data_IF_133513900588
#
_entry.id   IF_133513900588
#
_cell.length_a   1.000
_cell.length_b   1.000
_cell.length_c   1.000
_cell.angle_alpha   90.00
_cell.angle_beta   90.00
_cell.angle_gamma   90.00
#
_symmetry.space_group_name_H-M   'P 1'
#
loop_
_entity.id
_entity.type
_entity.pdbx_description
1 polymer ?
#
# COMPACT_ATOMS: atom_id res chain seq x y z
N UNK A 1 27.14 16.27 -19.96
CA UNK A 1 28.33 16.27 -18.89
C UNK A 1 28.03 15.48 -17.84
N UNK A 2 29.49 14.62 -17.00
CA UNK A 2 29.01 14.40 -16.14
C UNK A 2 30.12 14.75 -14.78
N UNK A 3 29.74 14.66 -13.83
CA UNK A 3 30.55 14.67 -12.62
C UNK A 3 30.45 13.99 -11.61
N UNK A 4 31.46 13.11 -10.84
CA UNK A 4 31.59 12.51 -9.81
C UNK A 4 32.14 13.40 -8.37
N UNK A 5 32.88 13.31 -7.87
CA UNK A 5 33.22 12.09 -6.40
C UNK A 5 32.98 12.48 -4.93
N UNK A 6 32.89 12.07 -4.07
CA UNK A 6 32.74 10.85 -3.35
C UNK A 6 31.26 10.78 -2.37
N UNK A 7 30.53 9.46 -2.11
CA UNK A 7 31.94 8.55 -1.12
C UNK A 7 32.24 8.78 0.22
N UNK A 8 31.56 8.38 1.29
CA UNK A 8 32.45 7.34 2.47
C UNK A 8 31.18 6.58 3.06
N UNK A 9 32.38 5.73 4.32
CA UNK A 9 31.65 4.27 4.39
C UNK A 9 31.73 4.18 6.06
N UNK A 10 30.90 2.99 6.44
CA UNK A 10 30.78 2.14 7.73
C UNK A 10 29.36 2.48 8.35
N UNK A 11 28.93 1.22 9.27
CA UNK A 11 29.30 0.59 9.58
C UNK A 11 28.31 -0.85 9.93
N UNK A 12 28.49 -2.02 9.93
CA UNK A 12 28.27 -3.55 9.86
C UNK A 12 27.41 -3.47 10.94
N UNK A 13 25.56 -4.15 11.33
CA UNK A 13 25.50 -4.64 12.69
C UNK A 13 25.37 -6.06 12.21
N UNK A 14 26.26 -7.10 12.36
CA UNK A 14 25.84 -8.35 12.90
C UNK A 14 26.51 -8.62 13.99
N UNK A 15 26.59 -9.70 14.73
CA UNK A 15 27.06 -10.35 16.19
C UNK A 15 26.68 -9.72 17.59
N UNK A 16 25.28 -9.92 17.70
CA UNK A 16 25.52 -10.00 19.14
C UNK A 16 24.37 -11.04 19.69
N UNK A 17 24.64 -12.15 19.93
CA UNK A 17 23.83 -13.03 20.54
C UNK A 17 24.51 -13.65 21.64
N UNK A 18 24.02 -13.36 22.92
CA UNK A 18 24.36 -14.82 23.88
C UNK A 18 22.91 -14.98 24.82
N UNK A 19 22.34 -16.79 24.90
CA UNK A 19 22.41 -17.41 26.12
C UNK A 19 22.10 -16.78 27.39
N UNK A 20 21.12 -17.47 28.00
CA UNK A 20 20.31 -17.61 29.29
C UNK A 20 19.18 -17.01 30.12
N UNK A 21 18.31 -17.45 29.30
CA UNK A 21 17.28 -17.19 30.14
C UNK A 21 16.48 -18.39 30.97
N UNK A 22 17.30 -19.42 31.12
CA UNK A 22 17.10 -20.41 31.37
C UNK A 22 17.19 -20.41 33.24
N UNK A 23 18.55 -19.69 33.61
CA UNK A 23 19.03 -19.80 35.02
C UNK A 23 18.22 -18.91 35.64
N UNK A 24 17.33 -17.66 35.16
CA UNK A 24 16.72 -16.79 36.03
C UNK A 24 15.05 -17.38 36.49
N UNK A 25 14.80 -18.34 35.94
CA UNK A 25 14.01 -18.96 36.18
C UNK A 25 14.08 -20.09 37.31
N UNK A 26 14.91 -20.68 37.55
CA UNK A 26 15.94 -21.31 38.37
C UNK A 26 15.58 -20.59 39.69
N UNK A 27 16.03 -19.85 39.72
CA UNK A 27 16.47 -18.71 41.01
C UNK A 27 14.86 -18.54 41.49
N UNK A 28 13.75 -18.13 40.84
CA UNK A 28 12.36 -17.48 41.32
C UNK A 28 12.23 -18.90 42.04
N UNK A 29 11.79 -20.35 41.26
CA UNK A 29 11.31 -21.30 42.10
C UNK A 29 11.66 -21.86 43.84
N UNK A 30 13.33 -21.44 43.43
CA UNK A 30 13.79 -21.53 44.96
C UNK A 30 13.38 -20.40 46.08
N UNK A 31 13.28 -19.73 45.78
CA UNK A 31 13.15 -18.46 46.47
C UNK A 31 11.59 -18.89 47.37
N UNK A 32 10.45 -19.51 46.88
CA UNK A 32 9.44 -19.93 47.65
C UNK A 32 9.43 -21.04 48.39
N UNK A 33 10.35 -21.47 48.56
CA UNK A 33 10.05 -22.61 49.59
C UNK A 33 10.75 -22.10 51.04
N UNK A 34 11.29 -21.46 50.80
CA UNK A 34 12.02 -20.80 52.56
C UNK A 34 11.21 -19.83 53.15
N UNK A 35 10.37 -19.89 52.66
CA UNK A 35 9.15 -18.44 54.21
C UNK A 35 8.13 -19.46 54.64
N UNK A 36 8.19 -19.97 55.59
CA UNK A 36 7.69 -21.56 56.28
C UNK A 36 7.71 -21.53 57.52
N UNK A 37 7.78 -20.60 58.28
CA UNK A 37 7.35 -21.11 59.94
C UNK A 37 7.36 -19.49 60.85
N UNK A 38 6.47 -19.02 61.96
CA UNK A 38 5.67 -19.94 62.22
C UNK A 38 5.30 -18.73 63.40
N UNK A 39 3.81 -18.09 63.24
CA UNK A 39 3.49 -17.29 64.73
C UNK A 39 2.19 -17.85 65.00
N UNK A 40 1.78 -18.61 66.20
CA UNK A 40 0.64 -19.34 66.67
C UNK A 40 1.12 -18.02 67.68
N UNK A 41 -0.49 -17.00 67.50
CA UNK A 41 -0.79 -16.76 68.74
C UNK A 41 -2.93 -16.86 68.68
N UNK A 42 -3.27 -17.19 70.10
CA UNK A 42 -4.08 -17.16 70.64
C UNK A 42 -5.11 -16.21 70.58
N UNK A 43 -6.28 -15.90 70.45
CA UNK A 43 -7.52 -14.75 70.57
C UNK A 43 -8.85 -15.55 70.11
N UNK A 44 -9.42 -16.09 70.67
CA UNK A 44 -10.37 -16.58 71.09
C UNK A 44 -11.62 -15.77 71.14
N UNK A 45 -12.63 -14.80 70.62
CA UNK A 45 -13.82 -14.32 70.38
C UNK A 45 -14.60 -14.82 69.65
N UNK A 46 -15.77 -15.14 70.08
CA UNK A 46 -16.92 -15.78 69.07
C UNK A 46 -17.39 -14.94 68.32
N UNK A 47 -16.91 -14.28 67.41
CA UNK A 47 -17.51 -13.60 65.88
C UNK A 47 -17.44 -13.80 64.72
N UNK A 48 -17.34 -15.22 64.52
CA UNK A 48 -16.97 -15.84 63.51
C UNK A 48 -18.62 -15.53 62.64
N UNK A 49 -19.62 -15.44 62.62
CA UNK A 49 -20.77 -15.17 61.88
C UNK A 49 -20.37 -14.02 61.49
N UNK A 50 -20.69 -12.94 62.04
CA UNK A 50 -20.43 -11.25 61.75
C UNK A 50 -18.83 -11.08 60.66
N UNK A 51 -17.99 -11.53 61.16
CA UNK A 51 -16.80 -11.74 59.94
C UNK A 51 -17.12 -12.73 58.59
N UNK A 52 -17.70 -13.96 58.93
CA UNK A 52 -17.60 -14.66 57.05
C UNK A 52 -18.74 -13.72 56.45
N UNK A 53 -20.01 -13.25 57.30
CA UNK A 53 -20.71 -12.45 56.35
C UNK A 53 -20.35 -11.03 55.49
N UNK A 54 -19.08 -10.48 56.65
CA UNK A 54 -18.56 -8.88 55.83
C UNK A 54 -18.13 -9.69 54.63
N UNK A 55 -17.00 -10.60 54.94
CA UNK A 55 -16.14 -11.42 53.71
C UNK A 55 -17.18 -11.48 52.62
N UNK A 56 -18.24 -12.06 53.00
CA UNK A 56 -19.56 -12.29 51.94
C UNK A 56 -19.83 -11.17 51.19
N UNK A 57 -20.12 -10.21 52.05
CA UNK A 57 -20.64 -8.89 51.42
C UNK A 57 -19.61 -8.22 50.56
N UNK A 58 -18.10 -8.46 51.00
CA UNK A 58 -16.98 -7.66 49.89
C UNK A 58 -16.62 -8.69 48.77
N UNK A 59 -16.63 -9.73 49.40
CA UNK A 59 -16.53 -11.05 47.61
C UNK A 59 -17.59 -10.27 46.81
N UNK A 60 -18.73 -10.30 47.11
CA UNK A 60 -20.10 -9.65 46.38
C UNK A 60 -19.64 -8.64 45.97
N UNK A 61 -19.60 -7.42 46.44
CA UNK A 61 -19.16 -6.30 46.23
C UNK A 61 -18.03 -6.04 44.70
N UNK A 62 -16.88 -6.69 44.92
CA UNK A 62 -15.92 -6.71 44.60
C UNK A 62 -15.96 -7.24 42.98
N UNK A 63 -16.90 -8.59 42.88
CA UNK A 63 -17.42 -9.54 41.70
C UNK A 63 -18.34 -8.38 40.97
N UNK A 64 -19.09 -7.21 41.87
CA UNK A 64 -20.02 -6.61 40.98
C UNK A 64 -19.37 -5.28 40.41
N UNK A 65 -18.53 -4.77 40.90
CA UNK A 65 -17.24 -3.88 40.08
C UNK A 65 -16.42 -4.42 39.19
N UNK A 66 -15.87 -5.46 39.62
CA UNK A 66 -15.06 -6.34 38.20
C UNK A 66 -16.29 -6.61 37.26
N UNK A 67 -17.51 -6.93 37.64
CA UNK A 67 -18.23 -7.34 36.46
C UNK A 67 -18.69 -5.82 35.04
N UNK A 68 -18.85 -4.64 36.47
CA UNK A 68 -19.47 -3.17 35.57
C UNK A 68 -18.60 -3.33 35.17
N UNK A 69 -16.67 -3.18 35.00
CA UNK A 69 -15.68 -3.20 34.52
C UNK A 69 -15.78 -3.44 33.34
N UNK A 70 -15.56 -5.08 33.76
CA UNK A 70 -16.16 -5.35 32.38
C UNK A 70 -16.99 -5.31 31.61
N UNK A 71 -18.19 -5.17 31.32
CA UNK A 71 -19.59 -4.71 31.03
C UNK A 71 -18.98 -3.07 30.04
N UNK A 72 -18.58 -2.07 31.21
CA UNK A 72 -17.93 -0.89 30.24
C UNK A 72 -16.84 -0.81 29.48
N UNK A 73 -16.18 -1.66 29.09
CA UNK A 73 -15.03 -2.44 28.59
C UNK A 73 -15.60 -2.84 27.32
N UNK A 74 -15.99 -4.07 27.68
CA UNK A 74 -17.16 -4.79 26.33
C UNK A 74 -17.59 -3.61 25.13
N UNK A 75 -18.61 -2.76 26.00
CA UNK A 75 -19.34 -1.60 25.50
C UNK A 75 -17.98 -0.89 24.64
N UNK A 76 -17.20 -0.23 25.42
CA UNK A 76 -16.09 0.42 24.40
C UNK A 76 -15.19 -0.11 23.50
N UNK A 77 -15.17 -1.12 23.38
CA UNK A 77 -14.81 -2.25 22.92
C UNK A 77 -15.39 -2.39 21.39
N UNK A 78 -16.71 -2.71 21.34
CA UNK A 78 -17.75 -2.42 20.98
C UNK A 78 -18.21 -1.64 19.72
N UNK A 79 -18.60 -0.18 20.61
CA UNK A 79 -17.87 1.29 19.73
C UNK A 79 -16.84 1.26 18.84
N UNK A 80 -15.15 1.00 19.56
CA UNK A 80 -14.75 1.06 18.65
C UNK A 80 -14.63 0.52 17.22
N UNK A 81 -15.06 -0.56 17.58
CA UNK A 81 -15.37 -2.05 16.00
C UNK A 81 -16.31 -1.44 15.18
N UNK A 82 -17.32 -0.74 15.99
CA UNK A 82 -18.48 -0.19 15.05
C UNK A 82 -18.22 0.98 14.69
N UNK A 83 -16.92 1.54 15.16
CA UNK A 83 -16.39 2.77 14.17
C UNK A 83 -15.27 2.49 13.28
N UNK A 84 -14.15 1.03 13.47
CA UNK A 84 -13.79 0.97 12.56
C UNK A 84 -13.99 -0.03 11.04
N UNK A 85 -15.63 -0.67 11.67
CA UNK A 85 -16.51 -0.61 10.40
C UNK A 85 -16.76 0.00 9.78
N UNK A 86 -16.81 1.44 10.18
CA UNK A 86 -16.93 2.63 9.62
C UNK A 86 -16.29 3.26 8.68
N UNK A 87 -15.17 3.49 9.15
CA UNK A 87 -13.65 3.59 8.35
C UNK A 87 -13.48 2.86 7.05
N UNK A 88 -13.91 1.34 7.17
CA UNK A 88 -13.30 0.68 6.20
C UNK A 88 -14.51 0.90 5.26
N UNK A 89 -15.79 0.83 5.36
CA UNK A 89 -16.80 1.18 4.22
C UNK A 89 -16.91 2.37 3.69
N UNK A 90 -16.04 3.52 4.55
CA UNK A 90 -15.62 4.74 3.75
C UNK A 90 -14.64 4.45 2.77
N UNK A 91 -13.78 3.70 3.35
CA UNK A 91 -12.07 3.35 2.46
C UNK A 91 -12.78 2.82 0.95
N UNK A 92 -13.82 1.93 1.18
CA UNK A 92 -14.20 0.63 0.71
C UNK A 92 -15.05 1.28 -0.36
N UNK A 93 -15.85 2.70 -0.56
CA UNK A 93 -16.19 3.71 -0.93
C UNK A 93 -16.23 4.84 -1.86
N UNK A 94 -14.00 5.15 -1.07
CA UNK A 94 -13.34 5.94 -1.96
C UNK A 94 -12.92 5.33 -2.78
N UNK A 95 -12.25 4.17 -2.46
CA UNK A 95 -11.62 3.27 -3.50
C UNK A 95 -12.78 3.31 -4.62
N UNK A 96 -13.93 2.46 -5.04
CA UNK A 96 -14.64 2.22 -5.85
C UNK A 96 -15.02 3.52 -6.48
N UNK A 97 -14.94 4.94 -5.78
CA UNK A 97 -14.95 5.68 -6.47
C UNK A 97 -13.67 5.88 -7.60
N UNK A 98 -12.39 6.18 -6.92
CA UNK A 98 -11.57 6.17 -7.65
C UNK A 98 -11.06 5.55 -8.79
N UNK A 99 -11.79 4.28 -8.93
CA UNK A 99 -11.51 2.86 -9.71
C UNK A 99 -12.72 3.11 -10.39
N UNK A 100 -13.41 3.40 -10.48
CA UNK A 100 -14.94 3.64 -11.30
C UNK A 100 -14.49 5.40 -11.88
N UNK A 101 -13.40 6.03 -12.08
CA UNK A 101 -13.51 7.53 -11.96
C UNK A 101 -13.59 7.36 -13.92
N UNK A 102 -14.46 8.25 -14.40
CA UNK A 102 -14.69 8.38 -15.97
C UNK A 102 -12.89 8.11 -16.57
N UNK A 103 -12.33 8.78 -16.09
CA UNK A 103 -10.48 9.12 -16.64
C UNK A 103 -9.86 7.26 -16.22
N UNK A 104 -10.30 6.89 -15.36
CA UNK A 104 -10.07 5.52 -15.09
C UNK A 104 -10.52 4.38 -15.79
N UNK A 105 -11.59 4.43 -16.18
CA UNK A 105 -12.38 4.31 -17.49
C UNK A 105 -11.95 4.79 -19.19
N UNK A 106 -11.62 5.48 -19.09
CA UNK A 106 -11.28 6.08 -20.33
C UNK A 106 -9.82 5.47 -20.45
N UNK A 107 -8.66 5.33 -19.45
CA UNK A 107 -7.44 4.54 -19.59
C UNK A 107 -7.90 3.17 -19.78
N UNK A 108 -8.71 2.74 -19.12
CA UNK A 108 -8.79 0.90 -19.34
C UNK A 108 -9.21 0.63 -20.81
N UNK A 109 -10.13 1.24 -21.29
CA UNK A 109 -10.97 1.20 -22.98
C UNK A 109 -9.10 1.41 -23.65
N UNK A 110 -8.90 2.89 -23.77
CA UNK A 110 -7.63 2.74 -24.23
C UNK A 110 -6.40 1.70 -24.23
N UNK A 111 -6.13 0.97 -22.99
CA UNK A 111 -5.14 0.06 -23.18
C UNK A 111 -5.89 -1.28 -23.59
N UNK A 112 -7.63 -1.13 -23.88
CA UNK A 112 -8.01 -2.92 -24.09
C UNK A 112 -7.85 -2.52 -25.82
N UNK A 113 -7.67 -1.41 -26.11
CA UNK A 113 -8.02 -0.68 -27.70
C UNK A 113 -6.48 -1.02 -29.16
N UNK A 114 -5.57 -1.32 -27.51
CA UNK A 114 -3.88 -1.37 -28.35
C UNK A 114 -3.45 -3.03 -28.20
N UNK A 115 -2.67 -2.88 -29.51
CA UNK A 115 -1.79 -4.23 -29.00
C UNK A 115 -0.45 -4.13 -29.32
N UNK A 116 -0.05 -4.28 -28.25
CA UNK A 116 1.81 -4.27 -27.64
C UNK A 116 1.89 -5.22 -27.96
N UNK A 117 3.73 -5.04 -28.22
CA UNK A 117 4.58 -6.40 -28.81
C UNK A 117 4.90 -7.70 -27.87
N UNK A 118 4.62 -8.83 -28.23
CA UNK A 118 5.13 -9.83 -27.48
C UNK A 118 6.15 -10.19 -26.65
N UNK A 119 7.17 -8.99 -26.77
CA UNK A 119 7.85 -9.09 -25.99
C UNK A 119 7.72 -7.94 -24.56
N UNK A 120 6.79 -7.09 -24.44
CA UNK A 120 6.42 -6.10 -23.75
C UNK A 120 5.38 -7.37 -22.36
N UNK A 121 4.33 -8.45 -23.20
CA UNK A 121 3.82 -9.47 -22.60
C UNK A 121 4.75 -10.04 -21.87
N UNK A 122 5.91 -10.47 -22.35
CA UNK A 122 7.19 -11.63 -21.80
C UNK A 122 7.10 -11.07 -20.96
N UNK A 123 8.27 -9.68 -20.55
CA UNK A 123 8.93 -8.82 -19.53
C UNK A 123 7.87 -8.61 -19.00
N UNK A 124 6.76 -8.25 -18.88
CA UNK A 124 5.69 -7.96 -17.61
C UNK A 124 5.20 -9.04 -16.94
N UNK A 125 5.38 -10.41 -17.49
CA UNK A 125 4.92 -11.41 -17.18
C UNK A 125 5.77 -12.52 -16.43
N UNK A 126 7.28 -12.26 -17.08
CA UNK A 126 8.29 -12.53 -16.19
C UNK A 126 9.23 -11.33 -15.22
N UNK A 127 7.83 -10.45 -14.85
CA UNK A 127 8.69 -9.54 -13.65
C UNK A 127 8.63 -9.46 -12.33
N UNK A 128 8.06 -10.94 -12.25
CA UNK A 128 7.38 -11.27 -10.80
C UNK A 128 6.89 -9.72 -9.96
N UNK A 129 6.07 -9.56 -10.89
CA UNK A 129 5.50 -7.89 -10.42
C UNK A 129 6.95 -7.09 -9.63
N UNK A 130 7.80 -7.27 -9.65
CA UNK A 130 8.83 -6.64 -9.07
C UNK A 130 8.97 -4.77 -9.64
N UNK A 131 8.12 -3.63 -9.14
CA UNK A 131 8.10 -2.53 -9.75
C UNK A 131 9.26 -2.23 -10.24
N UNK A 132 10.58 -1.94 -10.05
CA UNK A 132 11.33 -1.49 -11.20
C UNK A 132 11.36 -2.41 -12.66
N UNK A 133 11.10 -3.61 -12.23
CA UNK A 133 11.12 -4.63 -13.88
C UNK A 133 9.64 -4.03 -14.45
N UNK A 134 8.98 -3.59 -13.89
CA UNK A 134 7.62 -3.48 -14.57
C UNK A 134 8.04 -2.27 -15.52
N UNK A 135 8.59 -1.41 -14.90
CA UNK A 135 8.77 0.37 -15.06
C UNK A 135 9.82 -0.15 -16.09
N UNK A 136 10.97 -0.95 -16.11
CA UNK A 136 12.00 -1.14 -16.92
C UNK A 136 10.98 -1.85 -18.78
N UNK A 137 9.77 -2.67 -18.56
CA UNK A 137 9.39 -3.17 -19.33
C UNK A 137 8.61 -2.20 -20.32
N UNK A 138 7.94 -1.31 -19.57
CA UNK A 138 7.00 -0.06 -20.05
C UNK A 138 8.07 0.79 -20.75
N UNK A 139 8.82 1.27 -20.17
CA UNK A 139 10.38 2.20 -20.69
C UNK A 139 10.26 1.42 -22.15
N UNK A 140 11.19 0.53 -21.99
CA UNK A 140 11.35 -0.21 -23.87
C UNK A 140 10.79 -0.34 -24.87
N UNK A 141 8.98 -0.55 -24.47
CA UNK A 141 8.04 -0.33 -25.21
C UNK A 141 7.65 0.41 -25.04
N UNK A 142 7.69 1.87 -24.59
CA UNK A 142 7.53 3.37 -24.70
C UNK A 142 8.33 3.96 -26.07
N UNK A 143 9.46 3.12 -25.43
CA UNK A 143 10.74 4.05 -26.83
C UNK A 143 10.48 2.96 -27.77
N UNK A 144 9.96 1.99 -28.27
CA UNK A 144 9.79 1.43 -29.45
C UNK A 144 8.35 2.09 -30.21
N UNK A 145 7.16 2.29 -29.05
CA UNK A 145 6.25 2.72 -29.60
C UNK A 145 6.31 4.24 -30.29
N UNK A 146 6.75 4.96 -29.75
CA UNK A 146 6.88 6.66 -30.14
C UNK A 146 8.08 6.75 -31.19
N UNK A 147 8.98 5.91 -31.01
CA UNK A 147 9.91 5.70 -32.46
C UNK A 147 9.02 5.14 -33.63
N UNK A 148 8.57 4.56 -33.33
CA UNK A 148 7.42 3.71 -34.37
C UNK A 148 6.34 4.95 -35.24
N UNK A 149 5.72 5.83 -33.80
CA UNK A 149 5.00 6.78 -34.13
C UNK A 149 6.20 8.21 -35.00
N UNK A 150 6.87 8.45 -34.40
CA UNK A 150 7.58 9.27 -34.97
C UNK A 150 7.76 9.12 -36.54
N UNK A 151 8.60 7.78 -36.58
CA UNK A 151 8.91 7.26 -38.07
C UNK A 151 8.11 7.22 -39.17
N UNK A 152 6.22 6.91 -38.53
CA UNK A 152 4.95 7.58 -39.69
C UNK A 152 4.65 8.93 -40.03
N UNK A 153 4.68 9.58 -38.81
CA UNK A 153 4.42 11.09 -38.52
C UNK A 153 5.72 12.17 -40.00
N UNK A 154 6.58 11.09 -39.79
CA UNK A 154 7.75 12.29 -40.77
C UNK A 154 7.54 11.33 -41.95
N UNK A 155 6.62 9.95 -42.20
CA UNK A 155 6.72 9.44 -43.47
C UNK A 155 5.83 10.36 -44.47
N UNK A 156 4.27 10.71 -43.20
CA UNK A 156 3.70 11.91 -43.32
C UNK A 156 4.09 13.04 -44.15
N UNK A 157 4.93 13.82 -43.00
CA UNK A 157 5.12 15.03 -43.19
C UNK A 157 6.05 15.03 -44.66
N UNK A 158 6.62 13.98 -45.36
CA UNK A 158 7.39 14.21 -46.50
C UNK A 158 6.70 13.98 -47.67
N UNK A 159 5.66 13.50 -47.38
CA UNK A 159 4.23 13.75 -48.79
C UNK A 159 3.23 14.20 -48.64
N UNK A 160 2.69 15.19 -47.75
CA UNK A 160 1.29 15.50 -47.88
C UNK A 160 1.75 16.88 -48.56
N UNK A 161 1.04 17.25 -49.13
CA UNK A 161 0.83 19.08 -49.12
C UNK A 161 1.37 20.41 -48.25
N UNK A 162 1.56 21.71 -48.46
CA UNK A 162 2.27 22.15 -47.49
C UNK A 162 1.37 22.87 -46.35
N UNK A 163 -0.07 22.57 -46.60
CA UNK A 163 -1.35 23.36 -45.95
C UNK A 163 -1.72 21.69 -45.11
N UNK A 164 -1.62 20.66 -45.49
CA UNK A 164 -1.41 19.46 -44.67
C UNK A 164 -0.66 19.09 -43.57
N UNK A 165 0.97 19.78 -44.06
CA UNK A 165 1.86 19.70 -43.33
C UNK A 165 1.63 20.67 -42.19
N UNK A 166 0.78 21.54 -42.25
CA UNK A 166 0.36 22.65 -40.54
C UNK A 166 -0.65 21.86 -40.24
N UNK A 167 -1.33 21.53 -40.60
CA UNK A 167 -2.98 20.47 -40.21
C UNK A 167 -2.22 19.21 -39.37
N UNK A 168 -1.40 18.82 -39.86
CA UNK A 168 -0.84 17.35 -39.21
C UNK A 168 0.26 17.93 -37.76
N UNK A 169 0.90 18.73 -37.92
CA UNK A 169 1.64 19.23 -37.32
C UNK A 169 0.91 19.67 -36.11
N UNK A 170 -0.13 20.46 -36.25
CA UNK A 170 -1.30 20.89 -34.99
C UNK A 170 -1.92 19.75 -34.58
N UNK A 171 -2.20 18.66 -35.30
CA UNK A 171 -3.05 17.32 -34.82
C UNK A 171 -2.16 16.95 -33.52
N UNK A 172 -0.84 16.64 -33.73
CA UNK A 172 0.28 15.90 -33.04
C UNK A 172 0.42 16.81 -31.26
N UNK A 173 0.74 18.01 -31.97
CA UNK A 173 0.34 19.14 -30.73
C UNK A 173 -0.26 18.88 -29.66
N UNK A 174 -1.64 18.98 -30.87
CA UNK A 174 -3.51 18.52 -29.66
C UNK A 174 -3.37 17.46 -28.94
N UNK A 175 -2.79 16.62 -30.06
CA UNK A 175 -3.09 14.98 -29.44
C UNK A 175 -1.46 14.79 -28.31
N UNK A 176 -0.70 15.81 -28.04
CA UNK A 176 0.09 15.71 -26.86
C UNK A 176 -0.15 15.83 -25.57
N UNK A 177 -1.25 17.30 -25.57
CA UNK A 177 -1.69 17.74 -24.68
C UNK A 177 -2.81 16.89 -24.08
N UNK A 178 -3.77 15.91 -25.03
CA UNK A 178 -4.81 14.99 -24.52
C UNK A 178 -4.49 14.32 -23.74
N UNK A 179 -3.06 13.38 -24.90
CA UNK A 179 -2.30 12.36 -23.75
C UNK A 179 -2.54 12.96 -22.24
N UNK A 180 -1.48 14.08 -22.21
CA UNK A 180 -0.82 14.35 -21.04
C UNK A 180 -1.97 14.60 -20.17
N UNK A 181 -2.85 15.19 -20.45
CA UNK A 181 -4.60 15.43 -19.48
C UNK A 181 -5.09 13.99 -19.20
N UNK A 182 -5.02 12.80 -20.31
CA UNK A 182 -5.71 11.91 -19.29
C UNK A 182 -4.69 11.25 -18.60
N UNK A 183 -3.24 11.13 -18.90
CA UNK A 183 -2.69 10.26 -18.76
C UNK A 183 -1.65 10.41 -17.10
N UNK A 184 -1.58 11.80 -16.29
CA UNK A 184 -0.83 12.88 -15.41
C UNK A 184 -1.92 12.64 -14.54
N UNK A 185 -1.98 11.59 -13.48
CA UNK A 185 -3.06 11.93 -12.33
C UNK A 185 -2.63 12.74 -11.33
N UNK A 186 -1.54 13.01 -11.09
CA UNK A 186 -1.05 14.57 -10.33
C UNK A 186 -1.78 14.15 -8.71
N UNK A 187 -1.90 12.60 -7.98
CA UNK A 187 -2.13 12.70 -6.82
C UNK A 187 -3.08 12.02 -6.99
N UNK A 188 -4.05 11.80 -8.16
CA UNK A 188 -5.23 11.24 -7.61
C UNK A 188 -5.44 9.70 -7.36
N UNK A 189 -4.06 9.08 -7.75
CA UNK A 189 -3.85 7.59 -7.73
C UNK A 189 -3.50 7.60 -6.18
N UNK A 190 -3.18 8.78 -5.16
CA UNK A 190 -2.35 8.35 -3.69
C UNK A 190 -0.88 8.61 -4.10
N UNK A 191 -0.12 8.68 -5.41
CA UNK A 191 1.02 8.74 -5.34
C UNK A 191 2.09 7.53 -5.43
N UNK A 192 3.19 7.94 -5.59
CA UNK A 192 4.21 6.80 -5.16
C UNK A 192 4.01 6.08 -6.20
N UNK A 193 4.90 4.42 -6.23
CA UNK A 193 5.50 4.03 -7.42
C UNK A 193 4.10 3.75 -8.31
N UNK A 194 3.47 3.38 -7.65
CA UNK A 194 1.92 2.66 -8.36
C UNK A 194 1.13 3.69 -9.49
N UNK A 195 1.26 4.94 -9.02
CA UNK A 195 0.62 5.89 -9.97
C UNK A 195 1.49 6.21 -10.58
N UNK A 196 2.49 6.33 -10.36
CA UNK A 196 4.07 6.10 -11.57
C UNK A 196 3.83 5.45 -13.12
N UNK A 197 3.74 3.75 -12.31
CA UNK A 197 3.43 2.70 -13.41
C UNK A 197 2.12 3.12 -14.03
N UNK A 198 0.96 3.57 -13.49
CA UNK A 198 -0.29 3.64 -14.27
C UNK A 198 -0.52 4.99 -14.91
N UNK A 199 0.35 6.07 -14.54
CA UNK A 199 0.76 6.80 -15.41
C UNK A 199 1.38 6.79 -16.88
N UNK A 200 2.65 5.96 -16.59
CA UNK A 200 3.47 5.07 -17.53
C UNK A 200 2.76 4.63 -18.88
N UNK A 201 1.56 3.92 -18.07
CA UNK A 201 1.29 2.77 -18.32
C UNK A 201 -0.09 3.50 -19.59
N UNK A 202 -0.41 4.37 -19.54
CA UNK A 202 -1.24 5.06 -19.82
C UNK A 202 -0.21 6.02 -21.05
N UNK A 203 0.37 6.91 -21.27
CA UNK A 203 1.43 7.40 -22.06
C UNK A 203 1.41 6.30 -22.76
N UNK A 204 2.31 4.80 -22.44
CA UNK A 204 2.61 3.58 -23.72
C UNK A 204 1.08 3.25 -24.30
N UNK A 205 0.38 3.12 -23.99
CA UNK A 205 -1.15 3.03 -24.96
C UNK A 205 -1.38 4.52 -25.60
N UNK A 206 -1.61 5.14 -25.00
CA UNK A 206 -1.81 6.61 -26.12
C UNK A 206 -0.87 6.83 -27.11
N UNK A 207 0.29 6.62 -26.89
CA UNK A 207 1.68 6.24 -27.65
C UNK A 207 1.39 5.65 -29.03
N UNK A 208 0.90 4.15 -28.91
CA UNK A 208 0.73 2.96 -29.41
C UNK A 208 -0.63 3.01 -30.43
N UNK A 209 -1.78 3.35 -29.77
CA UNK A 209 -2.43 3.93 -30.12
C UNK A 209 -2.41 4.85 -31.47
N UNK A 210 -1.77 5.83 -30.93
CA UNK A 210 -1.19 7.14 -32.35
C UNK A 210 -0.67 6.83 -33.29
N UNK A 211 0.12 5.65 -33.25
CA UNK A 211 1.36 5.19 -33.83
C UNK A 211 0.24 4.09 -34.84
N UNK A 212 -0.58 3.43 -34.26
CA UNK A 212 -1.90 2.63 -35.13
C UNK A 212 -2.34 3.75 -36.09
N UNK A 213 -3.13 4.74 -35.73
CA UNK A 213 -3.65 5.59 -36.33
C UNK A 213 -3.00 6.70 -37.40
N UNK A 214 -1.73 6.61 -37.34
CA UNK A 214 -0.58 7.55 -38.26
C UNK A 214 -0.47 6.12 -39.37
N UNK A 215 -0.01 5.03 -38.90
CA UNK A 215 -0.13 3.93 -39.77
C UNK A 215 -0.98 3.56 -41.00
N UNK A 216 -2.36 4.01 -40.41
CA UNK A 216 -3.77 3.84 -41.27
C UNK A 216 -4.03 5.39 -42.09
N UNK A 217 -2.84 5.85 -42.00
CA UNK A 217 -3.03 7.22 -43.51
C UNK A 217 -1.61 6.78 -44.11
#
# INVERSE_FOLDING_TARGET
>A
MRLGVASDRRANWVDFFPINFSMMLIAILLAVLISGCNIQNQGNIDDGNLNLEKSRIANKFDANVKGNRRAAEIEKNSAVEAEQRRIVREQDKLLEKALNGETQQQRGELAKSVQLRFSYRQCVKNSDAVMPVLMNCNNEEYEYQDARLNKVYHRLLSKLPADEKVALKQEERDWIKQRDALCQSNGSLGGGQAEELEDRSCELNATAKRADELESR
#
